data_IF_670017701821
#
_entry.id   IF_670017701821
#
_cell.length_a   1.000
_cell.length_b   1.000
_cell.length_c   1.000
_cell.angle_alpha   90.00
_cell.angle_beta   90.00
_cell.angle_gamma   90.00
#
_symmetry.space_group_name_H-M   'P 1'
#
loop_
_entity.id
_entity.type
_entity.pdbx_description
1 polymer ?
#
# COMPACT_ATOMS: atom_id res chain seq x y z
N UNK A 1 -16.68 0.75 6.86
CA UNK A 1 -15.55 1.26 6.11
C UNK A 1 -16.37 2.53 5.01
N UNK A 2 -15.92 3.67 4.72
CA UNK A 2 -16.00 4.63 3.69
C UNK A 2 -14.93 4.60 2.77
N UNK A 3 -15.48 5.34 1.48
CA UNK A 3 -14.51 4.97 0.51
C UNK A 3 -14.20 6.49 0.09
N UNK A 4 -13.08 6.79 -0.01
CA UNK A 4 -13.20 8.18 -0.71
C UNK A 4 -12.07 8.20 -2.25
N UNK A 5 -12.59 8.94 -2.72
CA UNK A 5 -12.00 9.46 -4.13
C UNK A 5 -11.14 10.99 -4.54
N UNK A 6 -9.96 11.00 -4.20
CA UNK A 6 -9.17 12.40 -3.66
C UNK A 6 -8.00 12.79 -4.80
N UNK A 7 -7.81 13.57 -4.81
CA UNK A 7 -7.23 14.29 -5.22
C UNK A 7 -5.75 14.69 -4.48
N UNK A 8 -4.19 14.68 -4.90
CA UNK A 8 -3.21 14.94 -4.09
C UNK A 8 -3.22 15.51 -2.75
N UNK A 9 -3.51 16.66 -2.53
CA UNK A 9 -3.69 17.58 -1.28
C UNK A 9 -4.47 16.94 -0.56
N UNK A 10 -5.79 16.28 -0.64
CA UNK A 10 -6.98 16.14 -0.02
C UNK A 10 -6.55 14.65 0.29
N UNK A 11 -5.62 13.85 -0.53
CA UNK A 11 -5.39 12.03 0.24
C UNK A 11 -4.11 12.79 1.56
N UNK A 12 -3.32 14.08 1.19
CA UNK A 12 -2.42 13.60 2.40
C UNK A 12 -3.26 14.42 3.47
N UNK A 13 -4.16 15.59 3.96
CA UNK A 13 -5.39 15.54 4.93
C UNK A 13 -5.92 14.53 5.34
N UNK A 14 -6.90 13.35 4.47
CA UNK A 14 -7.36 12.39 5.14
C UNK A 14 -6.27 11.56 5.49
N UNK A 15 -4.80 11.33 4.80
CA UNK A 15 -4.36 10.23 5.65
C UNK A 15 -3.89 10.73 6.49
N UNK A 16 -3.42 12.01 6.82
CA UNK A 16 -3.30 12.22 8.36
C UNK A 16 -3.57 12.24 9.52
N UNK A 17 -5.42 12.59 8.79
CA UNK A 17 -6.53 12.34 9.97
C UNK A 17 -6.66 10.84 10.27
N UNK A 18 -6.30 9.78 9.12
CA UNK A 18 -6.12 8.34 9.31
C UNK A 18 -5.17 8.12 10.63
N UNK A 19 -3.91 8.35 10.21
CA UNK A 19 -2.74 8.22 11.39
C UNK A 19 -3.01 8.87 12.92
N UNK A 20 -3.85 10.18 12.87
CA UNK A 20 -3.89 10.61 14.50
C UNK A 20 -5.55 10.10 14.77
N UNK A 21 -5.79 9.28 14.19
CA UNK A 21 -7.51 8.69 14.77
C UNK A 21 -7.16 7.23 15.07
N UNK A 22 -7.23 7.63 16.66
CA UNK A 22 -7.08 5.88 18.19
C UNK A 22 -7.92 4.87 17.60
N UNK A 23 -8.97 5.18 17.26
CA UNK A 23 -10.23 4.22 17.03
C UNK A 23 -10.06 3.37 15.32
N UNK A 24 -9.11 4.10 14.35
CA UNK A 24 -9.31 3.60 13.32
C UNK A 24 -7.72 2.78 13.00
N UNK A 25 -7.37 1.96 12.79
CA UNK A 25 -6.01 0.79 12.50
C UNK A 25 -5.58 0.01 11.22
N UNK A 26 -6.77 0.64 10.43
CA UNK A 26 -6.53 -0.81 8.94
C UNK A 26 -7.09 0.81 7.50
N UNK A 27 -6.09 1.24 6.88
CA UNK A 27 -5.84 1.87 5.64
C UNK A 27 -5.79 1.07 4.38
N UNK A 28 -6.71 0.69 3.37
CA UNK A 28 -6.27 1.03 1.92
C UNK A 28 -6.57 1.40 1.31
N UNK A 29 -5.39 1.74 0.25
CA UNK A 29 -5.08 2.21 -0.68
C UNK A 29 -5.07 1.97 -2.20
N UNK A 30 -5.87 2.75 -2.99
CA UNK A 30 -6.61 2.05 -3.86
C UNK A 30 -5.87 3.52 -4.74
N UNK A 31 -5.51 3.12 -6.46
CA UNK A 31 -5.79 3.71 -7.47
C UNK A 31 -4.80 3.15 -8.62
N UNK A 32 -4.96 4.01 -9.56
CA UNK A 32 -4.02 3.53 -11.42
C UNK A 32 -2.56 3.03 -11.13
N UNK A 33 -1.96 4.60 -10.03
CA UNK A 33 -0.66 4.59 -10.31
C UNK A 33 0.25 4.47 -9.26
N UNK A 34 0.79 3.29 -9.11
CA UNK A 34 1.29 2.43 -7.87
C UNK A 34 2.79 3.51 -7.50
N UNK A 35 3.30 4.09 -8.29
CA UNK A 35 4.62 5.04 -7.84
C UNK A 35 3.86 6.38 -7.19
N UNK A 36 2.82 6.67 -7.63
CA UNK A 36 2.42 8.02 -6.92
C UNK A 36 1.82 7.96 -5.25
N UNK A 37 0.97 6.51 -5.50
CA UNK A 37 0.78 6.03 -4.23
C UNK A 37 1.58 6.08 -3.33
N UNK A 38 2.92 4.88 -3.77
CA UNK A 38 4.14 4.74 -2.76
C UNK A 38 4.43 6.13 -2.37
N UNK A 39 4.43 6.87 -2.85
CA UNK A 39 5.72 7.89 -3.11
C UNK A 39 4.81 9.06 -2.41
N UNK A 40 3.30 8.85 -2.26
CA UNK A 40 2.57 10.01 -1.68
C UNK A 40 2.65 9.19 0.26
N UNK A 41 2.21 7.96 0.26
CA UNK A 41 2.86 7.41 1.77
C UNK A 41 3.51 7.75 2.00
N UNK A 42 4.68 7.37 1.60
CA UNK A 42 6.36 7.44 2.53
C UNK A 42 6.56 9.21 2.50
N UNK A 43 6.29 9.85 1.88
CA UNK A 43 6.22 11.43 2.02
C UNK A 43 5.72 12.09 2.99
N UNK A 44 4.21 11.21 3.28
CA UNK A 44 2.82 11.70 4.66
C UNK A 44 3.91 11.21 5.99
N UNK A 45 3.99 9.95 6.08
CA UNK A 45 4.86 8.90 7.20
C UNK A 45 6.25 9.58 7.27
N UNK A 46 7.00 10.11 6.75
CA UNK A 46 8.01 10.81 6.55
C UNK A 46 8.37 12.24 7.77
N UNK A 47 6.91 12.69 7.21
CA UNK A 47 6.94 13.92 7.94
C UNK A 47 6.11 13.83 9.06
N UNK A 48 5.47 12.56 9.48
CA UNK A 48 4.17 12.82 10.55
C UNK A 48 5.49 12.68 11.97
N UNK A 49 4.95 13.31 12.71
CA UNK A 49 5.49 13.26 14.07
C UNK A 49 5.01 11.98 15.17
N UNK A 50 4.20 11.39 14.45
CA UNK A 50 3.77 10.07 15.09
C UNK A 50 4.20 8.74 13.85
N UNK A 51 4.99 8.88 13.21
CA UNK A 51 5.61 7.64 12.40
C UNK A 51 6.97 8.00 12.00
N UNK A 52 7.57 7.14 13.15
CA UNK A 52 9.57 7.32 12.73
C UNK A 52 9.95 5.15 12.74
N UNK A 53 9.44 4.55 12.91
CA UNK A 53 9.41 2.86 12.68
C UNK A 53 8.09 2.27 12.32
N UNK A 54 8.16 1.39 11.23
CA UNK A 54 7.15 0.24 10.78
C UNK A 54 8.11 -0.49 10.00
N UNK A 55 7.37 -1.44 9.90
CA UNK A 55 7.61 -2.66 8.84
C UNK A 55 7.03 -2.65 7.44
N UNK A 56 7.98 -3.19 6.52
CA UNK A 56 7.28 -3.56 4.85
C UNK A 56 6.99 -4.74 4.48
N UNK A 57 5.79 -4.88 5.04
CA UNK A 57 5.28 -6.59 4.32
C UNK A 57 5.17 -6.76 3.22
N UNK A 58 5.64 -7.41 2.12
CA UNK A 58 6.23 -7.94 1.03
C UNK A 58 5.08 -8.94 0.42
N UNK A 59 4.41 -9.00 -0.33
CA UNK A 59 4.74 -10.13 -1.26
C UNK A 59 5.13 -11.38 -1.47
N UNK A 60 4.67 -12.77 -1.76
CA UNK A 60 5.87 -13.71 -2.17
C UNK A 60 6.43 -13.45 -3.51
N UNK A 61 6.58 -12.83 -4.16
CA UNK A 61 7.51 -11.78 -5.21
C UNK A 61 8.86 -12.31 -5.05
N UNK A 62 9.79 -11.70 -6.01
CA UNK A 62 10.80 -11.94 -5.88
C UNK A 62 11.47 -10.63 -5.04
N UNK A 63 11.51 -10.80 -3.55
CA UNK A 63 12.33 -8.98 -3.26
C UNK A 63 13.29 -8.61 -3.87
N UNK A 64 13.64 -9.26 -5.04
CA UNK A 64 14.70 -8.22 -5.61
C UNK A 64 13.99 -7.41 -6.89
N UNK A 65 12.64 -7.55 -7.24
CA UNK A 65 11.70 -6.61 -7.73
C UNK A 65 11.03 -5.46 -6.84
N UNK A 66 10.61 -5.51 -5.79
CA UNK A 66 10.64 -4.82 -4.96
C UNK A 66 11.58 -3.52 -4.51
N UNK A 67 12.72 -4.58 -4.36
CA UNK A 67 14.58 -3.88 -3.94
C UNK A 67 14.43 -2.68 -5.22
N UNK A 68 14.36 -3.40 -6.36
CA UNK A 68 14.50 -2.14 -7.51
C UNK A 68 14.11 -1.03 -7.58
N UNK A 69 12.36 -1.41 -7.24
CA UNK A 69 11.73 -0.32 -6.93
C UNK A 69 11.32 1.11 -6.07
N UNK A 70 11.60 0.44 -5.19
CA UNK A 70 12.04 1.09 -4.14
C UNK A 70 13.80 2.11 -4.25
N UNK A 71 14.49 1.32 -4.19
CA UNK A 71 15.53 2.33 -5.16
C UNK A 71 15.63 2.89 -6.41
N UNK A 72 14.68 2.80 -7.05
CA UNK A 72 14.17 4.06 -8.12
C UNK A 72 13.00 4.96 -7.10
N UNK A 73 12.25 4.53 -6.29
CA UNK A 73 11.10 5.71 -5.99
C UNK A 73 12.66 6.39 -4.92
N UNK A 74 13.41 6.22 -3.93
CA UNK A 74 14.14 7.09 -2.84
C UNK A 74 15.41 7.36 -3.36
N UNK A 75 15.39 6.62 -4.80
CA UNK A 75 16.59 7.23 -5.53
C UNK A 75 18.30 6.73 -4.69
N UNK A 76 17.84 5.93 -3.69
CA UNK A 76 19.29 5.47 -2.73
C UNK A 76 18.92 3.81 -2.98
N UNK A 77 20.48 3.47 -3.27
CA UNK A 77 21.27 2.26 -2.91
C UNK A 77 20.18 1.56 -1.77
N UNK A 78 19.53 0.72 -1.69
CA UNK A 78 18.80 -0.05 -0.51
C UNK A 78 19.94 -1.16 -0.75
N UNK A 79 20.69 -1.62 0.31
CA UNK A 79 21.19 -3.06 0.65
C UNK A 79 20.58 -3.84 -0.19
N UNK A 80 20.74 -5.15 -0.19
CA UNK A 80 20.49 -6.57 -0.40
C UNK A 80 19.09 -6.77 0.64
N UNK A 81 18.24 -7.31 0.50
CA UNK A 81 17.41 -7.66 1.56
C UNK A 81 17.56 -8.57 2.25
N UNK A 82 18.34 -8.79 2.77
CA UNK A 82 17.92 -9.34 4.32
C UNK A 82 16.66 -9.06 5.30
N UNK A 83 15.63 -9.91 5.13
CA UNK A 83 14.64 -9.61 5.46
C UNK A 83 14.59 -9.74 7.32
N UNK A 84 15.49 -9.18 7.85
CA UNK A 84 15.59 -8.72 9.46
C UNK A 84 16.52 -7.99 9.59
N UNK A 85 16.88 -6.80 9.26
CA UNK A 85 17.80 -5.68 9.42
C UNK A 85 16.76 -4.36 8.96
N UNK A 86 17.22 -3.40 9.66
CA UNK A 86 16.37 -2.54 9.92
C UNK A 86 17.32 -1.28 9.14
N UNK A 87 16.49 -0.28 8.10
CA UNK A 87 17.27 0.56 6.97
C UNK A 87 16.26 2.00 7.49
N UNK A 88 17.19 2.97 7.13
CA UNK A 88 16.95 4.17 6.94
C UNK A 88 16.37 4.54 5.66
N UNK A 89 14.85 4.66 5.65
CA UNK A 89 14.33 4.96 4.37
C UNK A 89 13.40 6.11 4.48
N UNK A 90 13.71 7.26 3.53
CA UNK A 90 12.96 8.67 3.89
C UNK A 90 12.58 9.20 5.34
N UNK A 91 14.07 9.10 5.95
CA UNK A 91 13.40 9.83 7.38
C UNK A 91 12.80 8.46 8.47
N UNK A 92 12.13 7.27 8.02
CA UNK A 92 11.71 6.49 8.72
C UNK A 92 12.74 5.31 8.61
N UNK A 93 12.31 4.87 10.21
CA UNK A 93 13.28 3.09 10.34
C UNK A 93 12.45 2.22 9.96
N UNK A 94 12.81 1.47 8.71
CA UNK A 94 11.89 0.45 7.91
C UNK A 94 12.33 -1.12 8.25
N UNK A 95 11.68 -2.30 8.88
CA UNK A 95 12.58 -3.56 8.26
C UNK A 95 11.75 -4.01 7.32
N UNK A 96 12.00 -5.23 6.91
CA UNK A 96 11.36 -5.99 5.66
C UNK A 96 10.57 -7.14 6.60
N UNK A 97 9.30 -7.56 5.58
CA UNK A 97 9.42 -9.35 6.26
C UNK A 97 8.08 -9.24 4.75
N UNK A 98 7.79 -10.54 5.36
CA UNK A 98 6.84 -11.25 3.80
C UNK A 98 5.17 -11.72 4.54
N UNK A 99 4.37 -11.45 4.19
CA UNK A 99 3.11 -11.88 4.94
C UNK A 99 2.60 -13.30 5.02
N UNK A 100 3.25 -13.99 3.85
CA UNK A 100 3.77 -15.46 3.83
C UNK A 100 4.25 -16.10 5.05
N UNK A 101 5.11 -15.41 5.83
CA UNK A 101 5.80 -15.60 7.32
C UNK A 101 4.45 -15.63 8.35
N UNK A 102 3.86 -14.58 7.85
CA UNK A 102 3.43 -14.13 9.11
C UNK A 102 2.17 -14.61 9.41
N UNK A 103 1.38 -15.33 8.64
CA UNK A 103 0.18 -16.09 8.76
C UNK A 103 -0.35 -16.54 9.95
N UNK A 104 0.87 -16.99 11.53
CA UNK A 104 0.55 -17.79 12.09
C UNK A 104 0.66 -17.07 13.31
N UNK A 105 1.98 -16.35 13.55
CA UNK A 105 2.63 -15.37 14.39
C UNK A 105 2.15 -13.51 14.91
N UNK A 106 2.05 -13.13 15.63
CA UNK A 106 1.78 -11.67 15.61
C UNK A 106 3.19 -11.01 15.48
N UNK A 107 3.33 -9.85 14.80
CA UNK A 107 4.43 -9.49 14.15
C UNK A 107 4.38 -7.36 14.13
N UNK A 108 5.01 -6.62 14.43
CA UNK A 108 5.31 -4.96 14.13
C UNK A 108 4.84 -4.85 15.51
N UNK A 109 5.21 -5.57 16.52
CA UNK A 109 4.81 -5.60 17.91
C UNK A 109 5.69 -3.89 18.07
N UNK A 110 5.51 -2.95 18.46
CA UNK A 110 5.89 -1.51 18.83
C UNK A 110 6.13 -0.64 17.18
N UNK A 111 5.89 -1.50 16.27
CA UNK A 111 5.56 -0.47 15.03
C UNK A 111 4.76 0.45 14.69
N UNK A 112 4.66 1.99 14.27
CA UNK A 112 3.90 2.78 14.20
C UNK A 112 3.44 2.92 12.95
N UNK A 113 3.80 1.74 12.26
CA UNK A 113 2.66 0.82 10.96
C UNK A 113 2.88 -0.02 10.81
N UNK A 114 2.14 -1.00 9.71
CA UNK A 114 2.70 -1.85 8.42
C UNK A 114 2.20 -1.31 7.42
N UNK A 115 3.05 -1.39 6.61
CA UNK A 115 2.94 -1.15 5.19
C UNK A 115 3.02 -2.57 3.98
N UNK A 116 1.84 -3.12 3.63
CA UNK A 116 1.16 -4.27 3.23
C UNK A 116 1.26 -3.99 1.38
N UNK A 117 2.15 -3.93 0.70
CA UNK A 117 2.57 -3.88 -0.62
C UNK A 117 3.58 -4.90 -1.02
N UNK A 118 2.99 -5.55 -3.03
CA UNK A 118 2.03 -5.17 -3.18
C UNK A 118 0.90 -5.96 -2.92
N UNK A 119 -0.48 -5.50 -2.53
CA UNK A 119 -1.60 -6.45 -2.06
C UNK A 119 -2.34 -7.00 -3.58
N UNK A 120 -2.34 -6.68 -4.73
CA UNK A 120 -3.35 -7.08 -5.42
C UNK A 120 -3.22 -8.43 -6.22
N UNK A 121 -1.85 -9.19 -5.77
CA UNK A 121 -1.84 -10.25 -6.92
C UNK A 121 -2.67 -11.78 -5.53
N UNK A 122 -2.03 -11.00 -4.44
CA UNK A 122 -3.03 -12.21 -3.03
C UNK A 122 -4.28 -12.27 -3.59
N UNK A 123 -4.71 -11.11 -4.47
CA UNK A 123 -6.22 -11.27 -4.16
C UNK A 123 -7.40 -11.89 -5.23
N UNK A 124 -6.07 -12.65 -5.96
CA UNK A 124 -6.57 -13.41 -7.36
C UNK A 124 -6.85 -15.21 -6.98
N UNK A 125 -6.26 -15.38 -5.79
CA UNK A 125 -6.74 -16.55 -5.18
C UNK A 125 -7.23 -17.13 -3.80
N UNK A 126 -8.51 -17.36 -3.75
CA UNK A 126 -9.36 -17.32 -2.02
C UNK A 126 -8.59 -17.47 -1.12
N UNK A 127 -7.71 -18.78 -1.19
CA UNK A 127 -6.69 -19.20 0.00
C UNK A 127 -5.59 -18.55 -0.19
N UNK A 128 -4.93 -17.63 -0.97
CA UNK A 128 -4.01 -16.85 -0.87
C UNK A 128 -4.73 -15.18 0.03
N UNK A 129 -5.85 -14.89 -0.61
CA UNK A 129 -6.24 -14.06 0.29
C UNK A 129 -6.97 -14.41 1.84
N UNK A 130 -7.50 -15.34 2.26
CA UNK A 130 -7.80 -15.68 3.74
C UNK A 130 -6.38 -15.66 4.55
N UNK A 131 -5.38 -16.22 3.59
CA UNK A 131 -3.62 -16.41 4.36
C UNK A 131 -3.26 -14.59 4.46
N UNK A 132 -3.50 -13.74 3.52
CA UNK A 132 -3.47 -12.34 3.73
C UNK A 132 -4.27 -11.37 4.70
N UNK A 133 -5.26 -11.75 4.49
CA UNK A 133 -6.09 -11.49 5.91
C UNK A 133 -6.01 -12.11 7.24
N UNK A 134 -5.37 -12.80 7.05
CA UNK A 134 -4.69 -13.38 8.40
C UNK A 134 -3.62 -12.41 9.17
N UNK A 135 -2.84 -12.77 8.14
CA UNK A 135 -1.53 -11.55 7.88
C UNK A 135 -1.89 -10.31 8.74
N UNK A 136 -2.83 -9.63 8.05
CA UNK A 136 -3.23 -8.29 8.79
C UNK A 136 -3.51 -8.05 9.83
N UNK A 137 -4.70 -9.23 10.28
CA UNK A 137 -5.14 -9.00 11.50
C UNK A 137 -3.93 -9.61 12.39
N UNK A 138 -3.06 -10.28 12.35
CA UNK A 138 -1.94 -10.46 13.02
C UNK A 138 -0.92 -9.64 13.34
N UNK A 139 -1.02 -8.38 12.59
CA UNK A 139 -0.11 -7.43 12.92
C UNK A 139 -0.29 -7.07 13.90
N UNK A 140 0.77 -6.01 15.05
CA UNK A 140 0.26 -5.19 15.94
C UNK A 140 0.69 -3.86 15.88
N UNK A 141 1.14 -3.52 14.89
CA UNK A 141 1.72 -1.94 14.29
C UNK A 141 0.51 -1.22 14.63
N UNK A 142 0.55 0.16 15.04
CA UNK A 142 -0.47 1.06 15.81
C UNK A 142 -1.36 1.50 14.07
N UNK A 143 -0.41 1.50 13.12
CA UNK A 143 -1.39 1.39 11.92
C UNK A 143 -1.08 0.42 10.84
N UNK A 144 -2.02 -0.33 9.98
CA UNK A 144 -1.90 -1.36 8.70
C UNK A 144 -2.25 -0.27 7.98
N UNK A 145 -1.64 -0.42 6.80
CA UNK A 145 -1.60 0.59 5.61
C UNK A 145 -1.64 -0.45 4.14
N UNK A 146 -2.81 -0.94 3.27
CA UNK A 146 -2.67 -1.54 2.43
C UNK A 146 -2.43 -0.71 1.38
N UNK A 147 -1.48 -1.28 0.05
CA UNK A 147 -1.48 -0.32 -1.44
C UNK A 147 -1.75 -1.07 -2.38
N UNK A 148 -2.57 -1.21 -3.02
CA UNK A 148 -2.87 -2.13 -4.26
C UNK A 148 -1.60 -1.23 -5.36
N UNK A 149 -1.57 -2.56 -6.21
CA UNK A 149 -0.83 -2.12 -7.66
C UNK A 149 -1.35 -3.25 -8.87
N UNK A 150 -1.70 -2.28 -9.40
CA UNK A 150 -2.41 -2.52 -11.19
C UNK A 150 -3.75 -2.46 -10.96
N UNK A 151 -4.33 -1.61 -10.17
CA UNK A 151 -5.89 -1.94 -9.47
C UNK A 151 -7.17 -1.85 -10.73
N UNK A 152 -6.84 -2.89 -11.50
CA UNK A 152 -8.20 -2.63 -12.71
C UNK A 152 -9.34 -3.58 -12.60
N UNK A 153 -9.04 -4.25 -11.74
CA UNK A 153 -10.07 -4.80 -11.16
C UNK A 153 -11.30 -4.67 -9.83
N UNK A 154 -12.41 -4.95 -9.06
CA UNK A 154 -13.05 -4.84 -8.43
C UNK A 154 -12.42 -5.81 -6.96
N UNK A 155 -11.59 -6.46 -7.46
CA UNK A 155 -10.83 -7.52 -6.18
C UNK A 155 -10.29 -6.93 -4.68
N UNK A 156 -10.00 -5.69 -4.96
CA UNK A 156 -9.68 -5.11 -3.57
C UNK A 156 -10.74 -4.50 -3.11
N UNK A 157 -11.96 -4.80 -3.26
CA UNK A 157 -13.24 -4.55 -2.91
C UNK A 157 -13.31 -5.91 -1.56
N UNK A 158 -12.97 -7.19 -1.77
CA UNK A 158 -12.48 -8.52 -1.13
C UNK A 158 -12.17 -7.77 0.51
N UNK A 159 -11.38 -6.36 0.62
CA UNK A 159 -10.98 -6.31 1.84
C UNK A 159 -11.60 -5.19 2.68
N UNK A 160 -12.83 -5.13 2.11
CA UNK A 160 -13.45 -3.37 2.31
C UNK A 160 -13.97 -4.33 4.31
N UNK A 161 -14.50 -5.65 3.88
CA UNK A 161 -14.80 -5.75 5.48
C UNK A 161 -13.54 -5.90 6.66
N UNK A 162 -12.47 -6.04 6.56
CA UNK A 162 -11.46 -5.55 7.10
C UNK A 162 -10.55 -4.52 7.40
N UNK A 163 -10.72 -3.07 6.70
CA UNK A 163 -10.19 -2.04 6.67
C UNK A 163 -11.03 -0.76 7.07
N UNK A 164 -10.73 -0.07 7.87
CA UNK A 164 -11.48 1.16 8.34
C UNK A 164 -12.08 2.02 7.37
N UNK A 165 -11.27 2.63 6.39
CA UNK A 165 -11.23 3.55 5.67
C UNK A 165 -10.70 3.11 3.71
N UNK A 166 -11.24 3.74 2.80
CA UNK A 166 -10.49 2.92 1.64
C UNK A 166 -10.25 4.76 1.09
N UNK A 167 -8.74 5.08 0.65
CA UNK A 167 -8.94 6.28 -0.24
C UNK A 167 -8.13 5.51 -1.42
N UNK A 168 -9.03 6.22 -2.75
CA UNK A 168 -8.58 5.94 -3.95
C UNK A 168 -7.34 7.16 -4.33
N UNK A 169 -6.46 7.16 -4.77
CA UNK A 169 -5.34 8.19 -5.47
C UNK A 169 -5.27 7.90 -6.75
N UNK A 170 -5.86 8.59 -7.71
CA UNK A 170 -5.74 8.72 -8.61
C UNK A 170 -4.82 9.96 -9.26
N UNK A 171 -4.01 9.83 -10.00
CA UNK A 171 -3.00 11.10 -10.57
C UNK A 171 -3.44 11.65 -11.69
N UNK A 172 -4.46 11.34 -12.55
CA UNK A 172 -4.78 11.47 -14.21
C UNK A 172 -4.60 12.53 -14.45
N UNK A 173 -4.89 13.61 -13.62
CA UNK A 173 -4.64 15.13 -13.65
C UNK A 173 -3.02 15.65 -14.03
N UNK A 174 -2.40 14.59 -12.70
CA UNK A 174 -0.90 15.71 -12.94
C UNK A 174 -0.31 16.07 -14.01
N UNK A 175 -0.29 15.37 -15.46
CA UNK A 175 0.25 15.44 -16.17
C UNK A 175 -0.47 14.50 -17.53
N UNK A 176 0.12 15.34 -18.90
CA UNK A 176 -0.04 14.42 -19.95
C UNK A 176 0.33 13.76 -20.04
N UNK A 177 1.13 12.92 -19.51
CA UNK A 177 1.76 11.24 -19.16
C UNK A 177 0.86 10.81 -18.53
N UNK A 178 0.22 10.86 -17.89
CA UNK A 178 -1.10 10.60 -16.84
C UNK A 178 -2.41 10.27 -17.78
N UNK A 179 -2.30 11.36 -17.78
CA UNK A 179 -3.75 11.45 -19.03
C UNK A 179 -3.86 10.68 -20.19
N UNK A 180 -2.41 10.59 -20.88
CA UNK A 180 -2.39 8.85 -21.82
C UNK A 180 -2.34 7.87 -21.28
N UNK A 181 -1.78 7.55 -20.16
CA UNK A 181 -1.66 6.15 -19.29
C UNK A 181 -2.91 5.57 -19.27
N UNK A 182 -3.76 6.62 -18.24
CA UNK A 182 -5.30 6.40 -18.11
C UNK A 182 -6.29 5.80 -19.35
N UNK A 183 -5.93 7.18 -20.13
CA UNK A 183 -6.77 6.66 -21.44
C UNK A 183 -6.44 5.35 -22.42
N UNK A 184 -5.49 4.75 -22.10
CA UNK A 184 -4.77 3.46 -22.48
C UNK A 184 -5.56 2.54 -21.66
N UNK A 185 -5.57 2.70 -20.32
CA UNK A 185 -6.02 2.05 -19.04
C UNK A 185 -7.62 1.54 -19.40
N UNK A 186 -8.38 2.31 -19.61
CA UNK A 186 -9.40 2.60 -19.91
C UNK A 186 -9.92 1.82 -20.89
N UNK A 187 -9.62 2.39 -21.86
CA UNK A 187 -9.92 1.77 -23.51
C UNK A 187 -9.59 -0.25 -22.87
N UNK A 188 -8.48 -0.47 -22.36
CA UNK A 188 -7.99 -1.42 -22.19
C UNK A 188 -8.95 -2.39 -21.32
N UNK A 189 -9.38 -1.63 -20.16
CA UNK A 189 -10.93 -2.64 -19.57
C UNK A 189 -11.99 -2.24 -20.15
N UNK A 190 -12.66 -1.38 -20.92
CA UNK A 190 -13.49 -0.88 -21.70
C UNK A 190 -13.54 -2.67 -22.84
N UNK A 191 -12.71 -2.61 -23.20
CA UNK A 191 -12.40 -3.57 -24.82
C UNK A 191 -12.81 -5.01 -24.28
N UNK A 192 -12.19 -5.33 -23.07
CA UNK A 192 -12.84 -6.04 -22.04
C UNK A 192 -14.59 -6.72 -21.32
N UNK A 193 -15.58 -6.04 -22.17
CA UNK A 193 -16.35 -5.32 -21.35
C UNK A 193 -16.84 -5.43 -19.73
N UNK A 194 -15.57 -4.58 -18.95
CA UNK A 194 -15.55 -4.15 -17.83
C UNK A 194 -15.79 -2.96 -17.57
N UNK A 195 -16.11 -2.60 -16.23
CA UNK A 195 -16.25 -1.26 -15.73
C UNK A 195 -15.35 -0.89 -15.43
N UNK A 196 -14.91 0.20 -14.68
CA UNK A 196 -13.62 0.93 -14.06
C UNK A 196 -14.14 0.01 -12.55
N UNK A 197 -12.82 0.07 -11.82
CA UNK A 197 -12.71 -0.87 -10.49
C UNK A 197 -13.64 0.27 -9.39
N UNK A 198 -13.53 1.82 -10.01
CA UNK A 198 -13.95 2.34 -8.75
C UNK A 198 -14.35 3.75 -9.41
#
# INVERSE_FOLDING_TARGET
>A
MAVYKLKIDAFADKFDEFISDSNKNSLLIRGFYDVDKLLSVFNILSKNKYCHKGVIVLGNVTIKHEQELFQRIFRNKLPTFNLSDEFDLADLTVSFTKWGQNTEFPYGQFDDFALFYPVESVLFNAKDTAKFVKAVKGSKAKKNILITTNDFTKKAEELYEIVDDCLILDTVDLNEKHKKIFNTIEQNIKAKHNELPY
#
